data_IF_165917400212
#
_entry.id   IF_165917400212
#
_cell.length_a   1.000
_cell.length_b   1.000
_cell.length_c   1.000
_cell.angle_alpha   90.00
_cell.angle_beta   90.00
_cell.angle_gamma   90.00
#
_symmetry.space_group_name_H-M   'P 1'
#
loop_
_entity.id
_entity.type
_entity.pdbx_description
1 polymer ?
#
# COMPACT_ATOMS: atom_id res chain seq x y z
N UNK A 1 -19.85 17.15 -19.22
CA UNK A 1 -19.68 16.19 -18.95
C UNK A 1 -20.65 15.47 -17.72
N UNK A 2 -20.97 14.07 -17.69
CA UNK A 2 -21.32 14.27 -16.22
C UNK A 2 -21.39 12.36 -16.01
N UNK A 3 -21.42 11.93 -14.26
CA UNK A 3 -21.00 11.18 -14.04
C UNK A 3 -22.24 10.23 -13.86
N UNK A 4 -22.21 8.75 -14.70
CA UNK A 4 -23.62 8.24 -14.60
C UNK A 4 -23.46 6.90 -13.75
N UNK A 5 -24.44 6.74 -12.73
CA UNK A 5 -24.59 5.09 -12.00
C UNK A 5 -24.67 4.20 -12.58
N UNK A 6 -23.65 2.85 -12.90
CA UNK A 6 -24.28 2.09 -13.50
C UNK A 6 -24.55 1.02 -12.68
N UNK A 7 -24.61 1.34 -11.35
CA UNK A 7 -25.51 0.11 -10.27
C UNK A 7 -23.73 -0.70 -9.80
N UNK A 8 -24.80 -2.08 -9.21
CA UNK A 8 -23.17 -2.68 -8.73
C UNK A 8 -22.21 -3.49 -9.75
N UNK A 9 -20.92 -3.77 -9.68
CA UNK A 9 -20.15 -4.23 -10.43
C UNK A 9 -20.44 -5.29 -11.03
N UNK A 10 -22.10 -6.13 -11.01
CA UNK A 10 -22.35 -7.41 -11.00
C UNK A 10 -23.41 -6.69 -12.73
N UNK A 11 -24.45 -5.71 -12.16
CA UNK A 11 -25.24 -4.77 -13.35
C UNK A 11 -24.24 -4.15 -13.99
N UNK A 12 -23.48 -3.34 -13.86
CA UNK A 12 -22.29 -2.64 -14.59
C UNK A 12 -21.86 -3.18 -15.82
N UNK A 13 -21.42 -4.58 -16.08
CA UNK A 13 -21.32 -5.53 -16.81
C UNK A 13 -22.09 -5.18 -18.46
N UNK A 14 -23.26 -4.87 -18.16
CA UNK A 14 -24.14 -4.80 -18.96
C UNK A 14 -24.47 -3.45 -19.63
N UNK A 15 -23.31 -2.44 -19.51
CA UNK A 15 -23.02 -0.96 -19.82
C UNK A 15 -22.41 -0.68 -21.19
N UNK A 16 -23.28 -0.46 -22.08
CA UNK A 16 -22.45 0.11 -23.96
C UNK A 16 -21.51 1.38 -23.45
N UNK A 17 -21.14 2.27 -22.04
CA UNK A 17 -20.91 3.00 -22.24
C UNK A 17 -19.78 2.88 -22.70
N UNK A 18 -18.72 4.25 -23.19
CA UNK A 18 -17.86 4.65 -23.40
C UNK A 18 -16.92 5.92 -22.76
N UNK A 19 -15.74 5.36 -22.04
CA UNK A 19 -15.28 6.68 -21.14
C UNK A 19 -13.80 6.16 -20.17
N UNK A 20 -13.90 7.00 -19.21
CA UNK A 20 -13.55 6.97 -17.93
C UNK A 20 -14.31 6.17 -16.82
N UNK A 21 -14.32 4.98 -16.21
CA UNK A 21 -15.25 4.41 -15.18
C UNK A 21 -14.14 4.38 -13.59
N UNK A 22 -15.14 4.53 -12.33
CA UNK A 22 -14.24 4.06 -11.44
C UNK A 22 -15.38 3.04 -10.81
N UNK A 23 -14.16 1.90 -10.00
CA UNK A 23 -14.85 1.08 -9.26
C UNK A 23 -14.79 1.76 -7.76
N UNK A 24 -16.11 2.21 -6.92
CA UNK A 24 -16.37 2.12 -6.24
C UNK A 24 -16.65 1.08 -5.00
N UNK A 25 -15.91 1.17 -3.87
CA UNK A 25 -16.19 0.66 -2.65
C UNK A 25 -17.30 1.13 -1.55
N UNK A 26 -18.57 1.05 -1.26
CA UNK A 26 -19.58 1.40 -0.38
C UNK A 26 -19.40 0.90 0.99
N UNK A 27 -18.53 1.87 1.48
CA UNK A 27 -18.40 1.50 2.87
C UNK A 27 -18.48 2.38 4.07
N UNK A 28 -18.23 2.84 5.06
CA UNK A 28 -18.49 3.62 6.13
C UNK A 28 -18.36 5.21 5.20
N UNK A 29 -17.08 4.88 4.11
CA UNK A 29 -16.85 5.93 3.41
C UNK A 29 -16.79 5.29 1.66
N UNK A 30 -17.55 6.09 1.49
CA UNK A 30 -17.26 5.56 -0.65
C UNK A 30 -16.28 6.04 -0.98
N UNK A 31 -15.74 4.99 -1.31
CA UNK A 31 -14.23 4.89 -1.95
C UNK A 31 -13.54 4.71 -3.00
N UNK A 32 -12.95 5.60 -3.91
CA UNK A 32 -12.59 4.85 -5.45
C UNK A 32 -11.46 3.68 -5.09
N UNK A 33 -11.70 2.64 -5.66
CA UNK A 33 -10.67 0.88 -5.74
C UNK A 33 -10.43 1.25 -6.60
N UNK A 34 -10.54 1.94 -7.79
CA UNK A 34 -9.83 1.47 -8.91
C UNK A 34 -10.59 2.25 -10.18
N UNK A 35 -9.18 3.31 -10.91
CA UNK A 35 -9.83 3.73 -11.92
C UNK A 35 -9.42 3.49 -13.05
N UNK A 36 -10.12 3.52 -14.33
CA UNK A 36 -9.58 2.88 -15.58
C UNK A 36 -10.34 3.51 -16.99
N UNK A 37 -10.21 3.04 -18.14
CA UNK A 37 -11.03 4.42 -19.14
C UNK A 37 -11.26 2.44 -20.25
N UNK A 38 -12.24 2.85 -20.64
CA UNK A 38 -12.49 1.35 -21.95
C UNK A 38 -13.57 2.51 -23.16
N UNK A 39 -13.49 1.67 -24.59
CA UNK A 39 -13.87 1.99 -25.46
C UNK A 39 -15.52 1.20 -25.09
N UNK A 40 -15.74 0.67 -24.26
CA UNK A 40 -16.81 -0.22 -23.65
C UNK A 40 -16.72 -1.00 -22.17
N UNK A 41 -17.15 -0.01 -21.61
CA UNK A 41 -17.02 -0.05 -20.06
C UNK A 41 -17.45 -1.59 -19.31
N UNK A 42 -18.58 -2.09 -19.71
CA UNK A 42 -19.73 -3.45 -18.93
C UNK A 42 -18.32 -4.09 -19.61
N UNK A 43 -17.75 -4.66 -21.08
CA UNK A 43 -17.17 -4.97 -20.96
C UNK A 43 -15.74 -5.64 -19.90
N UNK A 44 -15.24 -4.91 -19.75
CA UNK A 44 -13.98 -4.03 -18.86
C UNK A 44 -14.45 -4.73 -17.43
N UNK A 45 -16.14 -4.32 -17.28
CA UNK A 45 -16.52 -4.75 -15.62
C UNK A 45 -16.82 -6.13 -15.48
N UNK A 46 -16.83 -6.77 -16.51
CA UNK A 46 -16.57 -8.29 -17.00
C UNK A 46 -15.02 -9.06 -16.22
N UNK A 47 -14.57 -8.43 -16.78
CA UNK A 47 -13.09 -8.89 -16.89
C UNK A 47 -12.41 -8.84 -15.47
N UNK A 48 -12.99 -7.65 -14.90
CA UNK A 48 -12.67 -7.07 -13.48
C UNK A 48 -13.73 -8.17 -12.26
N UNK A 49 -14.67 -8.27 -12.86
CA UNK A 49 -15.44 -9.29 -12.34
C UNK A 49 -15.07 -10.66 -12.07
N UNK A 50 -14.89 -11.23 -13.00
CA UNK A 50 -14.26 -12.37 -13.12
C UNK A 50 -12.82 -12.81 -12.60
N UNK A 51 -12.26 -11.34 -12.53
CA UNK A 51 -11.12 -11.72 -12.11
C UNK A 51 -10.98 -11.80 -10.44
N UNK A 52 -12.08 -10.88 -10.01
CA UNK A 52 -12.27 -11.46 -8.18
C UNK A 52 -12.16 -12.27 -8.47
N UNK A 53 -13.73 -12.85 -8.98
CA UNK A 53 -13.44 -14.57 -8.66
C UNK A 53 -12.35 -15.52 -8.48
N UNK A 54 -11.86 -15.04 -9.72
CA UNK A 54 -10.45 -15.95 -9.45
C UNK A 54 -8.91 -15.67 -9.05
N UNK A 55 -9.07 -14.60 -7.99
CA UNK A 55 -8.11 -13.93 -6.94
C UNK A 55 -6.83 -13.48 -7.92
N UNK A 56 -7.74 -13.09 -9.28
CA UNK A 56 -7.07 -12.20 -10.47
C UNK A 56 -6.35 -10.64 -10.24
N UNK A 57 -7.42 -10.19 -8.74
CA UNK A 57 -7.45 -8.67 -8.86
C UNK A 57 -7.24 -8.70 -7.12
N UNK A 58 -6.81 -7.08 -6.68
CA UNK A 58 -7.01 -6.90 -5.44
C UNK A 58 -8.09 -6.90 -4.41
N UNK A 59 -8.39 -7.85 -3.73
CA UNK A 59 -9.59 -7.95 -2.91
C UNK A 59 -8.96 -7.17 -1.36
N UNK A 60 -9.63 -6.66 -0.94
CA UNK A 60 -9.77 -6.30 0.63
C UNK A 60 -10.70 -6.90 1.16
N UNK A 61 -10.30 -7.34 2.35
CA UNK A 61 -11.22 -7.57 3.68
C UNK A 61 -12.20 -6.82 4.26
N UNK A 62 -12.95 -5.47 3.58
CA UNK A 62 -13.65 -4.86 4.03
C UNK A 62 -15.19 -4.75 3.39
N UNK A 63 -16.04 -4.73 4.58
CA UNK A 63 -17.56 -4.82 4.02
C UNK A 63 -18.34 -3.09 4.25
N UNK A 64 -19.69 -3.61 4.29
CA UNK A 64 -20.13 -2.25 3.99
C UNK A 64 -19.93 -1.26 5.52
N UNK A 65 -19.45 -2.29 6.45
CA UNK A 65 -19.02 -1.32 7.72
C UNK A 65 -17.52 -0.75 8.30
N UNK A 66 -16.79 -0.67 7.35
CA UNK A 66 -15.27 -0.66 6.98
C UNK A 66 -15.06 0.67 6.37
N UNK A 67 -14.13 1.07 6.42
CA UNK A 67 -13.05 2.06 5.57
C UNK A 67 -12.21 1.43 4.67
N UNK A 68 -12.20 1.01 3.63
CA UNK A 68 -10.90 0.25 2.60
C UNK A 68 -10.23 1.13 2.67
N UNK A 69 -9.61 2.28 2.60
CA UNK A 69 -8.83 3.31 2.79
C UNK A 69 -7.86 3.15 4.42
N UNK A 70 -7.95 2.30 4.72
CA UNK A 70 -7.54 1.65 5.91
C UNK A 70 -6.38 0.55 5.74
N UNK A 71 -6.80 0.29 4.32
CA UNK A 71 -6.39 -0.88 3.79
C UNK A 71 -5.15 -0.07 2.89
N UNK A 72 -5.53 0.23 1.95
CA UNK A 72 -5.24 1.46 0.51
C UNK A 72 -3.87 2.42 1.00
N UNK A 73 -4.50 3.64 2.32
CA UNK A 73 -3.70 4.20 2.66
C UNK A 73 -2.15 4.23 3.18
N UNK A 74 -1.27 4.64 3.11
CA UNK A 74 -0.23 4.71 3.53
C UNK A 74 -0.03 5.94 4.92
N UNK A 75 -0.68 6.44 4.52
CA UNK A 75 -0.44 7.69 5.60
C UNK A 75 -0.27 7.69 7.15
N UNK A 76 1.30 8.30 7.12
CA UNK A 76 1.79 7.95 8.80
C UNK A 76 2.27 6.60 8.82
N UNK A 77 2.53 5.65 7.65
CA UNK A 77 3.39 4.93 7.60
C UNK A 77 4.23 5.12 6.97
N UNK A 78 5.67 4.55 7.64
CA UNK A 78 6.85 4.75 7.18
C UNK A 78 7.81 3.68 6.69
N UNK A 79 7.31 2.04 6.63
CA UNK A 79 7.77 1.19 5.82
C UNK A 79 6.19 0.25 5.55
N UNK A 80 5.97 1.49 4.16
CA UNK A 80 4.55 0.90 3.66
C UNK A 80 4.85 -0.58 3.07
N UNK A 81 5.63 -0.90 2.43
CA UNK A 81 6.24 -2.03 1.80
C UNK A 81 5.93 -3.74 3.15
N UNK A 82 6.79 -3.22 4.15
CA UNK A 82 6.32 -4.44 5.52
C UNK A 82 5.20 -4.07 6.07
N UNK A 83 4.41 -3.14 5.68
CA UNK A 83 3.44 -3.06 6.49
C UNK A 83 1.68 -3.76 5.83
N UNK A 84 2.03 -3.16 4.09
CA UNK A 84 1.32 -4.19 3.19
C UNK A 84 1.36 -6.04 3.28
N UNK A 85 2.92 -6.34 3.28
CA UNK A 85 2.86 -7.60 3.13
C UNK A 85 2.29 -8.20 5.04
N UNK A 86 2.30 -7.45 5.84
CA UNK A 86 1.75 -7.96 7.20
C UNK A 86 0.49 -7.79 6.75
N UNK A 87 -0.45 -6.84 6.46
CA UNK A 87 -1.40 -7.08 6.33
C UNK A 87 -2.10 -8.23 5.36
N UNK A 88 -1.16 -8.96 4.32
CA UNK A 88 -1.43 -9.91 3.53
C UNK A 88 -1.41 -10.91 4.13
N UNK A 89 -0.17 -11.23 5.40
CA UNK A 89 -0.12 -12.47 6.30
C UNK A 89 -1.28 -12.38 7.34
N UNK A 90 -1.58 -11.33 7.36
CA UNK A 90 -3.18 -11.45 8.51
C UNK A 90 -4.07 -11.69 7.39
N UNK A 91 -4.58 -11.70 6.27
CA UNK A 91 -5.53 -12.08 5.89
C UNK A 91 -6.02 -10.86 5.19
N UNK A 92 -5.78 -9.58 5.42
CA UNK A 92 -6.43 -8.01 5.19
C UNK A 92 -6.57 -7.29 3.53
N UNK A 93 -4.87 -8.20 2.99
CA UNK A 93 -5.01 -7.96 1.54
C UNK A 93 -4.61 -8.55 0.59
N UNK A 94 -5.40 -9.17 -0.25
CA UNK A 94 -5.02 -10.20 -1.41
C UNK A 94 -4.46 -9.41 -1.80
N UNK A 95 -3.43 -9.59 -3.25
CA UNK A 95 -2.72 -8.55 -4.22
C UNK A 95 -2.15 -9.12 -5.12
N UNK A 96 -3.25 -9.30 -5.86
CA UNK A 96 -2.91 -9.74 -7.20
C UNK A 96 -3.45 -9.02 -8.49
N UNK A 97 -2.52 -8.85 -9.63
CA UNK A 97 -3.20 -8.03 -10.44
C UNK A 97 -3.05 -8.74 -12.04
N UNK A 98 -3.14 -9.88 -12.24
CA UNK A 98 -2.75 -10.92 -13.49
C UNK A 98 -4.27 -10.91 -14.30
N UNK A 99 -4.32 -10.70 -14.94
CA UNK A 99 -5.95 -10.82 -15.40
C UNK A 99 -6.17 -12.23 -15.71
N UNK A 100 -4.85 -12.87 -16.58
CA UNK A 100 -5.06 -14.43 -17.04
C UNK A 100 -4.53 -15.41 -16.13
N UNK A 101 -4.02 -15.50 -14.80
CA UNK A 101 -3.22 -16.68 -14.63
C UNK A 101 -4.39 -17.55 -14.22
N UNK A 102 -3.96 -18.65 -14.04
CA UNK A 102 -4.78 -19.72 -13.89
C UNK A 102 -4.13 -20.16 -12.54
N UNK A 103 -3.26 -19.37 -11.90
CA UNK A 103 -2.45 -19.87 -10.74
C UNK A 103 -2.53 -18.54 -10.01
N UNK A 104 -3.44 -18.07 -9.42
CA UNK A 104 -3.48 -16.76 -8.96
C UNK A 104 -2.23 -16.33 -7.90
N UNK A 105 -1.25 -15.48 -7.85
CA UNK A 105 -0.55 -15.32 -6.67
C UNK A 105 -0.61 -13.79 -6.14
N UNK A 106 -0.32 -13.83 -4.70
CA UNK A 106 -0.23 -12.98 -3.73
C UNK A 106 1.12 -12.16 -4.13
N UNK A 107 1.16 -11.36 -4.61
CA UNK A 107 2.32 -11.10 -4.48
C UNK A 107 3.12 -10.07 -3.57
N UNK A 108 2.04 -9.91 -2.71
CA UNK A 108 2.82 -9.57 -1.00
C UNK A 108 2.94 -10.79 -0.28
N UNK A 109 2.51 -11.75 -0.18
CA UNK A 109 2.63 -13.29 0.17
C UNK A 109 2.65 -14.44 -0.94
N UNK A 110 3.70 -14.53 -1.39
CA UNK A 110 4.26 -15.29 -2.62
C UNK A 110 3.68 -16.92 -2.55
N UNK A 111 3.71 -17.63 -0.92
CA UNK A 111 3.54 -18.58 0.11
C UNK A 111 1.45 -18.68 0.26
N UNK A 112 1.48 -17.61 -0.48
CA UNK A 112 -0.63 -17.30 0.21
C UNK A 112 -1.41 -18.09 -0.96
N UNK A 113 -1.79 -19.05 -1.12
CA UNK A 113 -2.84 -19.52 -1.91
C UNK A 113 -4.37 -18.76 -1.93
N UNK A 114 -5.17 -18.55 -3.22
CA UNK A 114 -6.08 -17.97 -3.35
C UNK A 114 -7.32 -19.11 -2.76
N UNK A 115 -7.55 -19.54 -1.47
CA UNK A 115 -8.12 -20.04 -0.91
C UNK A 115 -9.68 -20.41 -0.76
N UNK A 116 -10.35 -20.77 0.07
CA UNK A 116 -12.02 -20.88 0.22
C UNK A 116 -12.09 -19.25 0.86
N UNK A 117 -11.15 -19.00 2.43
CA UNK A 117 -11.57 -18.15 3.11
C UNK A 117 -11.61 -16.91 2.38
N UNK A 118 -10.31 -16.56 1.04
CA UNK A 118 -10.03 -15.49 0.39
C UNK A 118 -11.49 -15.56 -0.58
N UNK A 119 -11.78 -16.93 -0.97
CA UNK A 119 -13.40 -16.62 -2.10
C UNK A 119 -14.38 -16.05 -1.13
N UNK A 120 -14.43 -16.50 -0.01
CA UNK A 120 -15.51 -16.15 1.05
C UNK A 120 -15.25 -14.30 0.85
N UNK A 121 -14.68 -13.78 1.65
CA UNK A 121 -14.14 -12.72 1.91
C UNK A 121 -14.35 -12.29 0.62
N UNK A 122 -14.03 -12.46 -0.72
CA UNK A 122 -14.43 -11.98 -1.64
C UNK A 122 -16.14 -11.96 -2.16
N UNK A 123 -17.00 -12.80 -1.96
CA UNK A 123 -17.94 -13.09 -2.64
C UNK A 123 -18.64 -12.55 -1.63
N UNK A 124 -18.90 -12.26 -0.41
CA UNK A 124 -19.46 -11.91 0.87
C UNK A 124 -19.35 -10.67 1.37
N UNK A 125 -17.82 -10.30 1.21
CA UNK A 125 -17.65 -9.12 1.72
C UNK A 125 -17.23 -7.57 1.11
N UNK A 126 -16.43 -8.61 0.21
CA UNK A 126 -16.05 -7.14 -0.86
C UNK A 126 -16.93 -6.90 -2.11
N UNK A 127 -16.68 -7.65 -3.07
CA UNK A 127 -17.74 -7.80 -4.23
C UNK A 127 -18.73 -6.69 -4.26
N UNK A 128 -19.93 -7.76 -2.96
CA UNK A 128 -20.82 -7.61 -2.79
C UNK A 128 -21.47 -5.07 -2.84
N UNK A 129 -19.98 -4.77 -2.31
CA UNK A 129 -20.12 -3.42 -1.76
C UNK A 129 -19.33 -2.66 -3.31
N UNK A 130 -18.90 -3.32 -4.37
CA UNK A 130 -18.04 -2.66 -5.38
C UNK A 130 -19.54 -2.19 -6.08
N UNK A 131 -19.60 -1.05 -6.62
CA UNK A 131 -20.56 -0.37 -7.70
C UNK A 131 -19.63 0.66 -8.57
N UNK A 132 -20.03 0.59 -9.50
CA UNK A 132 -19.63 1.54 -10.37
C UNK A 132 -19.93 2.80 -11.42
N UNK A 133 -19.25 4.14 -11.37
CA UNK A 133 -19.67 5.07 -12.35
C UNK A 133 -18.68 4.90 -13.11
N UNK A 134 -19.38 5.74 -14.14
CA UNK A 134 -18.65 5.90 -15.56
C UNK A 134 -18.73 7.47 -15.61
N UNK A 135 -17.67 8.31 -16.68
CA UNK A 135 -17.90 9.59 -17.10
C UNK A 135 -17.99 9.41 -19.02
N UNK A 136 -18.92 9.24 -19.18
CA UNK A 136 -19.43 9.07 -20.98
C UNK A 136 -18.22 10.01 -21.67
N UNK A 137 -17.74 9.47 -22.33
CA UNK A 137 -16.92 10.61 -23.56
C UNK A 137 -17.49 10.13 -25.10
N UNK A 138 -18.46 11.33 -25.23
CA UNK A 138 -19.13 11.17 -26.53
C UNK A 138 -18.49 10.71 -27.89
N UNK A 139 -17.29 11.14 -28.26
CA UNK A 139 -16.28 11.19 -29.42
C UNK A 139 -14.93 10.22 -28.28
N UNK A 140 -15.54 9.51 -27.81
CA UNK A 140 -14.45 8.75 -27.17
C UNK A 140 -13.03 8.37 -27.95
N UNK A 141 -11.92 9.16 -27.61
CA UNK A 141 -10.54 8.74 -28.04
C UNK A 141 -9.65 8.41 -26.58
N UNK A 142 -8.90 7.38 -27.31
CA UNK A 142 -8.44 6.73 -25.54
C UNK A 142 -7.10 7.99 -25.03
N UNK A 143 -6.71 8.29 -25.87
CA UNK A 143 -5.71 9.07 -25.47
C UNK A 143 -6.19 10.46 -24.17
N UNK A 144 -7.54 10.93 -24.93
CA UNK A 144 -8.83 11.55 -24.23
C UNK A 144 -9.25 11.16 -22.40
N UNK A 145 -9.68 10.12 -22.43
CA UNK A 145 -9.99 9.29 -21.46
C UNK A 145 -8.73 9.16 -20.54
N UNK A 146 -7.55 8.51 -20.67
CA UNK A 146 -6.37 8.39 -20.25
C UNK A 146 -6.33 9.57 -19.77
N UNK A 147 -5.92 10.66 -20.01
CA UNK A 147 -5.46 11.77 -19.42
C UNK A 147 -6.52 12.28 -18.49
N UNK A 148 -8.15 12.06 -18.24
CA UNK A 148 -9.01 12.14 -17.17
C UNK A 148 -8.53 11.84 -16.44
N UNK A 149 -8.71 10.35 -16.92
CA UNK A 149 -8.05 8.85 -15.61
C UNK A 149 -6.81 9.20 -15.17
N UNK A 150 -5.66 9.72 -15.96
CA UNK A 150 -4.47 9.88 -14.82
C UNK A 150 -4.28 11.28 -14.30
N UNK A 151 -5.31 12.16 -14.40
CA UNK A 151 -5.46 13.58 -13.04
C UNK A 151 -6.31 12.60 -12.27
N UNK A 152 -7.16 12.09 -12.26
CA UNK A 152 -7.91 11.33 -11.31
C UNK A 152 -7.08 10.71 -10.41
N UNK A 153 -6.47 9.62 -11.10
CA UNK A 153 -5.62 8.75 -10.33
C UNK A 153 -4.33 9.64 -9.47
N UNK A 154 -3.38 10.67 -10.27
CA UNK A 154 -2.74 11.47 -9.57
C UNK A 154 -3.16 12.08 -8.45
N UNK A 155 -4.39 12.79 -8.51
CA UNK A 155 -5.38 13.27 -7.28
C UNK A 155 -5.28 12.62 -6.20
N UNK A 156 -5.99 11.28 -6.28
CA UNK A 156 -6.55 9.91 -5.56
C UNK A 156 -5.21 9.73 -5.10
N UNK A 157 -3.97 9.50 -5.37
CA UNK A 157 -2.58 8.92 -4.87
C UNK A 157 -2.08 10.01 -4.37
N UNK A 158 -1.85 11.08 -4.61
CA UNK A 158 -0.99 12.42 -3.77
C UNK A 158 -2.08 12.71 -2.66
N UNK A 159 -3.31 12.92 -2.82
CA UNK A 159 -4.46 13.14 -1.26
C UNK A 159 -4.06 12.57 -0.21
N UNK A 160 -4.58 10.94 -0.67
CA UNK A 160 -5.12 9.96 0.26
C UNK A 160 -3.39 9.37 0.55
N UNK A 161 -2.38 9.39 -0.35
CA UNK A 161 -0.95 8.61 0.02
C UNK A 161 -1.19 7.09 -0.03
N UNK A 162 -1.83 6.73 -0.85
CA UNK A 162 -2.26 5.67 -1.91
C UNK A 162 -0.85 5.42 -2.73
N UNK A 163 0.59 4.86 -2.01
CA UNK A 163 1.85 4.65 -2.83
C UNK A 163 1.69 3.87 -3.93
N UNK A 164 2.67 3.93 -4.43
CA UNK A 164 2.66 3.06 -5.95
C UNK A 164 2.71 1.41 -5.11
N UNK A 165 1.63 0.18 -5.77
CA UNK A 165 1.70 -1.26 -5.60
C UNK A 165 2.48 -2.20 -5.78
N UNK A 166 3.01 -2.17 -4.45
CA UNK A 166 3.83 -2.99 -3.90
C UNK A 166 5.34 -2.54 -4.48
N UNK A 167 5.77 -1.80 -4.83
CA UNK A 167 7.12 -0.88 -5.02
C UNK A 167 7.29 -1.27 -6.47
N UNK A 168 6.36 -1.14 -7.78
CA UNK A 168 6.39 -1.23 -8.77
C UNK A 168 5.51 0.36 -9.12
N UNK A 169 6.87 1.34 -9.57
CA UNK A 169 6.99 2.37 -9.49
C UNK A 169 5.76 2.99 -10.72
N UNK A 170 5.22 2.23 -11.78
CA UNK A 170 4.70 2.81 -12.58
C UNK A 170 2.95 1.85 -12.60
N UNK A 171 2.96 1.21 -11.62
CA UNK A 171 1.60 0.42 -11.08
C UNK A 171 0.94 1.29 -9.76
N UNK A 172 -0.23 1.83 -9.93
CA UNK A 172 -0.53 2.47 -8.09
C UNK A 172 -1.59 1.16 -7.86
N UNK A 173 -2.20 1.21 -6.93
CA UNK A 173 -3.41 0.36 -6.39
C UNK A 173 -4.68 0.93 -7.14
N UNK A 174 -4.98 2.02 -7.67
CA UNK A 174 -5.68 2.48 -8.55
C UNK A 174 -5.79 1.97 -9.90
N UNK A 175 -4.64 1.22 -10.78
CA UNK A 175 -4.52 1.18 -11.83
C UNK A 175 -3.23 1.48 -12.50
N UNK A 176 -2.50 1.63 -13.35
CA UNK A 176 -1.94 2.36 -14.63
C UNK A 176 -1.96 3.73 -14.95
N UNK A 177 -0.84 4.61 -13.83
CA UNK A 177 -1.14 6.25 -14.70
C UNK A 177 -0.35 5.73 -15.98
N UNK A 178 -0.50 6.73 -16.98
CA UNK A 178 0.06 6.56 -18.21
C UNK A 178 0.15 7.89 -18.27
N UNK A 179 -0.23 9.19 -17.67
CA UNK A 179 0.22 10.76 -17.64
C UNK A 179 0.61 11.24 -16.81
N UNK A 180 1.12 10.74 -16.25
CA UNK A 180 1.93 11.03 -14.30
C UNK A 180 2.08 12.64 -14.05
N UNK A 181 2.69 13.19 -14.79
CA UNK A 181 2.45 14.88 -15.02
C UNK A 181 1.41 15.57 -15.09
N UNK A 182 0.40 14.73 -15.42
CA UNK A 182 -1.01 15.56 -15.96
C UNK A 182 -1.38 16.31 -14.50
N UNK A 183 -1.89 17.52 -14.68
CA UNK A 183 -2.30 18.03 -13.57
C UNK A 183 -4.00 18.56 -13.43
N UNK A 184 -4.41 18.71 -14.25
CA UNK A 184 -5.33 19.25 -14.57
C UNK A 184 -6.87 18.90 -15.99
N UNK A 185 -7.78 18.68 -15.80
CA UNK A 185 -8.76 18.35 -16.37
C UNK A 185 -9.16 19.35 -17.29
N UNK A 186 -8.92 19.53 -18.77
CA UNK A 186 -9.37 20.63 -19.63
C UNK A 186 -10.85 20.91 -19.80
N UNK A 187 -11.31 19.59 -19.41
CA UNK A 187 -13.12 19.86 -19.76
C UNK A 187 -13.68 19.74 -18.41
N UNK A 188 -14.81 20.65 -19.27
CA UNK A 188 -16.30 20.72 -17.68
C UNK A 188 -16.91 19.38 -17.42
N UNK A 189 -16.76 19.17 -16.46
CA UNK A 189 -17.46 18.53 -14.94
C UNK A 189 -18.41 18.92 -14.68
N UNK A 190 -19.94 18.37 -14.67
CA UNK A 190 -21.01 19.43 -14.25
C UNK A 190 -21.41 19.03 -12.82
N UNK A 191 -21.14 17.51 -12.08
CA UNK A 191 -20.85 16.59 -11.42
C UNK A 191 -20.54 15.88 -10.46
N UNK A 192 -20.51 15.45 -9.59
CA UNK A 192 -19.11 14.54 -9.01
C UNK A 192 -20.07 13.05 -8.25
N UNK A 193 -19.09 11.62 -8.54
CA UNK A 193 -20.23 10.94 -8.16
C UNK A 193 -20.48 11.02 -6.27
N UNK A 194 -21.20 9.84 -6.51
CA UNK A 194 -21.47 9.44 -4.62
C UNK A 194 -20.32 8.85 -4.01
N UNK A 195 -19.36 9.81 -3.27
CA UNK A 195 -18.32 9.67 -2.50
C UNK A 195 -18.12 10.38 -1.34
N UNK A 196 -16.68 9.70 -0.38
CA UNK A 196 -17.32 10.71 0.70
C UNK A 196 -16.79 12.24 0.75
N UNK A 197 -17.07 12.89 1.49
CA UNK A 197 -16.58 14.46 1.53
C UNK A 197 -15.26 15.06 1.16
N UNK A 198 -14.28 14.10 1.65
CA UNK A 198 -12.89 14.19 1.28
C UNK A 198 -12.46 14.03 -0.38
N UNK A 199 -13.54 13.02 -0.65
CA UNK A 199 -13.12 12.71 -2.37
C UNK A 199 -13.91 13.43 -2.94
N UNK A 200 -15.23 13.87 -2.85
CA UNK A 200 -15.80 15.16 -3.37
C UNK A 200 -15.33 16.15 -3.58
N UNK A 201 -14.40 16.66 -2.48
CA UNK A 201 -13.55 17.84 -3.10
C UNK A 201 -12.50 18.06 -3.80
N UNK A 202 -12.01 16.35 -4.09
CA UNK A 202 -10.99 16.13 -5.23
C UNK A 202 -11.83 16.42 -6.37
N UNK A 203 -12.87 15.64 -6.50
CA UNK A 203 -13.54 15.62 -8.10
C UNK A 203 -14.10 16.66 -8.11
N UNK A 204 -14.87 17.86 -7.41
CA UNK A 204 -15.26 19.00 -7.46
C UNK A 204 -14.12 19.82 -8.74
N UNK A 205 -12.72 19.69 -8.26
CA UNK A 205 -11.72 20.43 -8.08
C UNK A 205 -10.76 19.62 -9.21
N UNK A 206 -11.39 18.73 -10.01
CA UNK A 206 -10.39 18.25 -11.13
C UNK A 206 -9.86 19.14 -12.33
N UNK A 207 -10.50 20.25 -12.68
CA UNK A 207 -9.80 21.52 -13.32
C UNK A 207 -8.91 22.36 -12.84
N UNK A 208 -8.44 22.00 -11.50
CA UNK A 208 -7.38 22.59 -10.93
C UNK A 208 -6.46 22.36 -10.65
N UNK A 209 -5.06 22.79 -10.71
CA UNK A 209 -4.23 21.95 -10.14
C UNK A 209 -3.60 21.61 -9.02
N UNK A 210 -4.23 22.25 -7.98
CA UNK A 210 -4.01 22.55 -6.62
C UNK A 210 -5.69 21.60 -5.72
N UNK A 211 -5.07 20.69 -5.02
CA UNK A 211 -5.84 20.09 -4.08
C UNK A 211 -6.47 21.12 -3.10
N UNK A 212 -8.20 20.99 -2.96
CA UNK A 212 -9.09 22.25 -2.02
C UNK A 212 -8.30 22.23 -0.12
N UNK A 213 -7.82 23.16 -0.26
CA UNK A 213 -7.31 23.24 0.91
C UNK A 213 -8.37 22.93 2.46
N UNK A 214 -9.64 22.36 2.31
CA UNK A 214 -10.22 21.77 3.18
C UNK A 214 -10.36 20.70 3.32
N UNK A 215 -9.58 19.43 2.17
CA UNK A 215 -9.07 18.52 1.60
C UNK A 215 -8.60 17.87 3.29
N UNK A 216 -7.72 18.30 3.02
CA UNK A 216 -6.55 17.95 4.76
C UNK A 216 -7.35 17.54 5.56
N UNK A 217 -8.77 18.65 5.90
CA UNK A 217 -9.18 18.92 6.90
C UNK A 217 -10.14 17.68 7.28
N UNK A 218 -10.80 17.37 6.03
CA UNK A 218 -11.93 16.00 5.58
C UNK A 218 -11.40 15.04 6.03
N UNK A 219 -10.24 15.06 5.15
CA UNK A 219 -9.29 13.56 5.35
C UNK A 219 -8.71 13.22 6.99
N UNK A 220 -8.90 13.87 7.67
CA UNK A 220 -8.05 13.86 9.29
C UNK A 220 -9.00 13.52 10.21
N UNK A 221 -10.39 13.98 9.56
CA UNK A 221 -11.73 13.12 10.36
C UNK A 221 -12.18 12.49 10.10
N UNK A 222 -12.22 11.59 8.59
CA UNK A 222 -12.47 10.35 8.45
C UNK A 222 -11.63 9.35 9.01
N UNK A 223 -10.03 9.91 8.70
CA UNK A 223 -9.25 8.75 8.93
C UNK A 223 -8.64 8.73 10.23
N UNK A 224 -9.52 9.60 11.71
CA UNK A 224 -9.03 9.79 13.23
C UNK A 224 -8.16 8.59 13.75
N UNK A 225 -9.29 8.11 13.35
CA UNK A 225 -8.88 6.18 14.43
C UNK A 225 -7.84 5.68 13.80
N UNK A 226 -7.68 5.60 12.70
CA UNK A 226 -6.70 5.07 11.79
C UNK A 226 -4.94 5.99 12.21
N UNK A 227 -5.16 6.94 11.85
CA UNK A 227 -4.18 8.24 12.29
C UNK A 227 -4.13 7.94 13.67
N UNK A 228 -4.59 7.76 14.98
CA UNK A 228 -3.78 7.79 16.31
C UNK A 228 -3.32 6.69 16.40
N UNK A 229 -4.18 5.32 16.02
CA UNK A 229 -3.60 3.68 15.77
C UNK A 229 -2.14 3.83 15.57
N UNK A 230 -1.53 4.38 14.36
CA UNK A 230 -0.42 4.63 13.49
C UNK A 230 0.51 5.51 14.24
N UNK A 231 0.05 6.78 14.85
CA UNK A 231 0.82 7.76 16.01
C UNK A 231 1.28 6.85 17.11
N UNK A 232 0.67 5.99 17.76
CA UNK A 232 0.51 5.21 19.41
C UNK A 232 1.50 4.25 18.66
N UNK A 233 1.59 3.83 17.77
CA UNK A 233 2.56 2.50 17.73
C UNK A 233 3.96 3.08 17.06
N UNK A 234 3.97 4.20 16.27
CA UNK A 234 5.53 4.88 16.16
C UNK A 234 6.11 5.66 17.34
N UNK A 235 5.37 6.27 18.17
CA UNK A 235 5.27 6.35 19.98
C UNK A 235 6.04 5.23 20.10
N UNK A 236 5.38 4.20 20.57
CA UNK A 236 5.47 3.01 20.63
C UNK A 236 7.09 2.63 20.72
N UNK A 237 7.21 2.46 19.55
CA UNK A 237 8.17 2.42 19.00
C UNK A 237 9.76 2.98 19.06
N UNK A 238 8.94 4.14 19.11
CA UNK A 238 10.26 5.41 20.03
C UNK A 238 10.52 5.28 21.32
N UNK A 239 9.81 4.98 21.87
CA UNK A 239 9.63 4.45 23.38
C UNK A 239 10.85 3.71 23.38
N UNK A 240 10.33 2.52 22.67
CA UNK A 240 11.62 0.75 23.19
C UNK A 240 12.92 1.28 22.36
N UNK A 241 12.85 2.09 21.54
CA UNK A 241 14.61 2.59 20.86
C UNK A 241 15.10 3.79 22.04
N UNK A 242 14.39 4.35 22.39
CA UNK A 242 15.35 5.51 23.45
C UNK A 242 15.35 5.03 24.65
N UNK A 243 14.65 4.08 25.19
CA UNK A 243 15.13 2.87 26.00
C UNK A 243 16.25 2.33 25.91
N UNK A 244 16.34 1.28 24.96
CA UNK A 244 17.31 0.51 23.81
C UNK A 244 19.20 1.38 23.90
N UNK A 245 18.37 2.74 23.71
CA UNK A 245 19.52 3.83 23.55
C UNK A 245 20.18 4.25 25.25
N UNK A 246 19.25 4.17 25.90
CA UNK A 246 19.47 4.64 27.89
C UNK A 246 20.13 3.67 27.62
N UNK A 247 20.10 2.23 27.83
CA UNK A 247 20.55 1.12 28.59
C UNK A 247 21.99 0.71 27.40
N UNK A 248 22.39 1.24 26.30
CA UNK A 248 23.42 0.51 25.28
C UNK A 248 23.89 2.14 24.48
N UNK A 249 24.99 2.36 25.05
CA UNK A 249 25.26 3.79 24.23
C UNK A 249 25.66 3.47 22.73
N UNK A 250 25.86 2.33 22.10
CA UNK A 250 26.25 1.68 20.82
C UNK A 250 25.02 1.72 19.98
N UNK A 251 23.61 1.33 20.75
CA UNK A 251 22.69 0.56 19.92
C UNK A 251 22.34 1.37 18.88
N UNK A 252 22.48 0.64 17.69
CA UNK A 252 21.89 0.64 16.57
C UNK A 252 23.54 1.61 15.40
N UNK A 253 24.23 1.73 16.33
CA UNK A 253 25.37 2.50 15.68
C UNK A 253 26.18 1.04 14.59
N UNK A 254 26.89 1.80 13.65
CA UNK A 254 27.55 1.08 13.02
C UNK A 254 29.10 0.57 13.34
N UNK A 255 28.78 -0.93 13.21
CA UNK A 255 30.43 -1.60 13.61
C UNK A 255 31.34 -0.89 12.84
N UNK A 256 32.25 -0.48 13.91
CA UNK A 256 33.85 0.35 13.47
C UNK A 256 35.22 -0.85 13.22
N UNK A 257 35.83 -1.17 12.44
CA UNK A 257 36.89 -2.13 12.50
C UNK A 257 37.49 -1.86 14.07
N UNK A 258 37.60 -0.94 14.75
CA UNK A 258 38.26 -0.99 16.24
C UNK A 258 36.97 -1.90 16.99
N UNK A 259 36.03 -1.64 17.17
CA UNK A 259 34.93 -2.56 17.44
C UNK A 259 34.89 -3.88 17.15
N UNK A 260 35.16 -4.61 16.10
CA UNK A 260 35.43 -5.14 15.71
C UNK A 260 36.37 -6.44 16.35
N UNK A 261 38.18 -5.61 15.84
CA UNK A 261 38.72 -6.40 17.15
C UNK A 261 38.59 -6.55 18.37
N UNK A 262 38.01 -5.45 19.28
CA UNK A 262 37.86 -5.65 20.62
C UNK A 262 36.94 -6.93 20.59
N UNK A 263 35.58 -6.84 19.86
CA UNK A 263 34.77 -8.11 20.01
C UNK A 263 35.54 -9.13 20.02
N UNK A 264 36.30 -9.50 18.44
CA UNK A 264 37.37 -10.54 18.75
C UNK A 264 38.15 -10.52 19.81
N UNK A 265 38.85 -10.06 20.41
CA UNK A 265 40.02 -9.99 21.39
C UNK A 265 39.10 -10.41 22.36
N UNK A 266 38.10 -9.75 23.07
CA UNK A 266 36.88 -10.40 23.90
C UNK A 266 36.56 -11.85 23.87
N UNK A 267 36.09 -11.95 22.51
CA UNK A 267 35.32 -13.51 22.09
C UNK A 267 36.49 -15.06 22.33
N UNK A 268 37.45 -14.23 21.84
CA UNK A 268 38.94 -15.02 21.73
C UNK A 268 40.17 -15.39 22.96
N UNK A 269 40.86 -14.26 23.30
CA UNK A 269 41.44 -14.08 23.75
C UNK A 269 41.19 -14.31 25.56
N UNK A 270 39.59 -13.78 25.85
CA UNK A 270 38.76 -13.34 27.06
C UNK A 270 37.91 -14.60 27.08
N UNK A 271 37.05 -15.13 26.18
CA UNK A 271 36.61 -16.19 25.53
C UNK A 271 35.32 -15.85 26.58
N UNK A 272 34.73 -14.44 26.48
CA UNK A 272 33.55 -13.48 27.55
C UNK A 272 32.26 -14.03 26.57
N UNK A 273 31.42 -14.12 26.97
CA UNK A 273 30.09 -13.98 26.57
C UNK A 273 29.39 -13.36 26.18
N UNK A 274 28.40 -12.76 24.81
CA UNK A 274 27.78 -11.82 24.53
C UNK A 274 27.47 -10.67 25.50
N UNK A 275 26.85 -11.34 26.91
CA UNK A 275 26.23 -10.47 27.78
C UNK A 275 27.43 -10.09 28.67
N UNK A 276 28.84 -10.39 28.92
CA UNK A 276 29.67 -9.90 29.27
C UNK A 276 30.52 -8.59 28.36
N UNK A 277 30.87 -9.36 27.47
CA UNK A 277 30.87 -8.25 26.11
C UNK A 277 30.22 -6.90 26.23
N UNK A 278 28.64 -6.92 26.32
CA UNK A 278 27.53 -5.89 25.87
C UNK A 278 28.16 -4.65 27.15
N UNK A 279 28.65 -4.80 28.19
CA UNK A 279 29.18 -4.12 29.26
C UNK A 279 30.53 -3.18 28.59
N UNK A 280 31.64 -4.35 28.34
CA UNK A 280 32.67 -3.06 27.46
C UNK A 280 32.24 -2.60 26.04
N UNK A 281 31.77 -2.77 25.38
CA UNK A 281 31.07 -2.36 23.50
C UNK A 281 29.68 -1.31 24.11
N UNK A 282 29.37 -1.39 25.06
CA UNK A 282 27.97 -0.53 24.94
C UNK A 282 26.76 -1.04 24.16
N UNK A 283 27.26 -2.55 23.76
CA UNK A 283 25.97 -2.80 22.82
C UNK A 283 25.18 -4.08 23.32
N UNK A 284 24.33 -4.04 22.75
CA UNK A 284 22.70 -4.92 23.16
C UNK A 284 23.64 -6.56 23.04
N UNK A 285 23.43 -7.29 23.94
CA UNK A 285 24.19 -8.99 23.64
C UNK A 285 23.17 -9.70 22.58
N UNK A 286 22.05 -9.05 22.14
CA UNK A 286 21.95 -9.92 20.99
C UNK A 286 22.11 -9.42 19.65
N UNK A 287 22.46 -8.10 19.62
CA UNK A 287 23.83 -7.26 18.15
C UNK A 287 24.92 -8.25 18.74
N UNK A 288 25.51 -8.46 19.70
CA UNK A 288 26.77 -8.94 19.58
C UNK A 288 26.75 -10.31 19.12
N UNK A 289 25.78 -11.19 19.93
CA UNK A 289 25.66 -12.69 19.39
C UNK A 289 25.53 -12.61 17.89
N UNK A 290 24.61 -11.76 17.55
CA UNK A 290 24.08 -12.06 16.08
C UNK A 290 25.72 -11.14 15.06
N UNK A 291 26.35 -10.75 15.46
CA UNK A 291 27.17 -10.04 14.82
C UNK A 291 28.47 -11.20 14.74
N UNK A 292 28.67 -11.59 16.02
CA UNK A 292 29.42 -13.15 16.09
C UNK A 292 29.29 -14.52 14.66
N UNK A 293 27.54 -14.62 15.65
CA UNK A 293 27.51 -15.36 13.90
C UNK A 293 27.37 -15.10 12.79
N UNK A 294 27.39 -14.09 12.28
CA UNK A 294 27.42 -13.46 10.80
C UNK A 294 28.89 -13.62 10.29
N UNK A 295 30.22 -12.97 11.39
CA UNK A 295 31.29 -12.99 11.36
C UNK A 295 31.50 -14.47 10.87
N UNK A 296 31.17 -15.04 11.78
CA UNK A 296 31.87 -16.33 11.46
C UNK A 296 31.24 -17.04 10.09
N UNK A 297 30.26 -17.37 10.11
CA UNK A 297 29.79 -17.33 8.72
C UNK A 297 30.40 -17.30 7.19
N UNK A 298 30.73 -15.56 7.13
CA UNK A 298 30.72 -14.98 6.50
C UNK A 298 32.62 -14.94 6.21
N UNK A 299 33.60 -15.42 6.93
CA UNK A 299 34.72 -15.59 7.06
C UNK A 299 35.05 -17.29 7.34
N UNK A 300 33.91 -17.93 6.91
CA UNK A 300 34.76 -19.08 7.36
C UNK A 300 34.99 -19.39 8.86
N UNK A 301 34.65 -18.70 10.26
CA UNK A 301 35.55 -18.10 11.23
C UNK A 301 36.72 -17.88 11.60
N UNK A 302 37.29 -17.39 10.22
CA UNK A 302 38.64 -17.09 10.07
C UNK A 302 38.85 -15.48 10.33
N UNK A 303 37.80 -14.64 10.61
CA UNK A 303 37.76 -13.37 11.42
C UNK A 303 38.59 -13.55 13.19
N UNK A 304 38.31 -14.47 13.57
CA UNK A 304 38.33 -14.85 15.36
C UNK A 304 40.08 -14.76 15.31
N UNK A 305 41.08 -15.08 14.18
CA UNK A 305 42.39 -15.28 14.08
C UNK A 305 42.84 -13.74 13.90
N UNK A 306 42.46 -13.01 13.03
CA UNK A 306 42.49 -11.15 12.68
C UNK A 306 41.13 -10.57 11.89
N UNK A 307 41.24 -9.82 12.23
CA UNK A 307 40.05 -9.40 11.58
C UNK A 307 40.28 -8.33 10.25
N UNK A 308 41.74 -8.91 9.93
CA UNK A 308 41.95 -8.53 7.67
C UNK A 308 41.27 -9.29 7.34
N UNK A 309 39.88 -10.32 8.21
CA UNK A 309 39.35 -11.34 7.02
C UNK A 309 37.83 -10.47 6.93
N UNK A 310 37.91 -9.82 7.24
CA UNK A 310 36.26 -8.86 7.49
C UNK A 310 36.02 -8.15 6.39
#
# INVERSE_FOLDING_TARGET
MEWRFLGSISEARKSGCSGVYLIVHKGIFNRVVYVGVSCNVGRRLTEHYDGYLRGNRTIYDAGRDDDVYRFMSAYKIHNHTKYYQALAKDYKIWASTTLYSDLPKNMLAKSQAFDTDWQSIALEKYIPQLVVWALPVASYCYSNASKIESVIQSKLIKSFDLRGFFNIKQLSILGKIEYPYMEKVKVFISDTPDLDPASQLIFSNLSNKKIDDNFCKEFRSQFKSEIFQRESETQKRRTIREHQVSLYENYGKPWTLKEMEKLRVMLVDFNLSPTEISEYLGRDPRSISKKISENDKVTNYKWRESVGWL
#
